data_IF_422972443553
#
_entry.id   IF_422972443553
#
_cell.length_a   1.000
_cell.length_b   1.000
_cell.length_c   1.000
_cell.angle_alpha   90.00
_cell.angle_beta   90.00
_cell.angle_gamma   90.00
#
_symmetry.space_group_name_H-M   'P 1'
#
loop_
_entity.id
_entity.type
_entity.pdbx_description
1 polymer ?
#
# COMPACT_ATOMS: atom_id res chain seq x y z
N UNK A 1 2.94 22.61 -6.10
CA UNK A 1 3.82 21.03 -5.87
C UNK A 1 3.82 20.82 -7.16
N UNK A 2 4.90 19.78 -7.06
CA UNK A 2 5.21 18.96 -8.69
C UNK A 2 4.45 18.11 -8.57
N UNK A 3 4.14 17.72 -10.15
CA UNK A 3 2.77 16.89 -10.72
C UNK A 3 3.48 15.21 -10.19
N UNK A 4 4.99 15.24 -10.61
CA UNK A 4 5.84 13.96 -10.15
C UNK A 4 5.59 13.27 -8.63
N UNK A 5 5.36 14.30 -7.45
CA UNK A 5 5.20 14.16 -6.06
C UNK A 5 4.11 13.52 -6.21
N UNK A 6 3.30 14.00 -6.90
CA UNK A 6 1.51 13.14 -6.32
C UNK A 6 1.23 12.17 -6.48
N UNK A 7 2.05 11.60 -7.40
CA UNK A 7 1.76 9.66 -7.43
C UNK A 7 2.63 8.82 -6.43
N UNK A 8 3.88 9.13 -5.70
CA UNK A 8 4.70 8.39 -4.74
C UNK A 8 3.71 9.15 -3.55
N UNK A 9 2.74 10.09 -3.09
CA UNK A 9 1.94 10.55 -2.20
C UNK A 9 0.85 9.55 -2.25
N UNK A 10 -0.13 9.74 -3.63
CA UNK A 10 -0.81 8.68 -3.18
C UNK A 10 -0.70 7.03 -3.08
N UNK A 11 0.40 6.36 -3.43
CA UNK A 11 1.03 5.40 -3.22
C UNK A 11 1.06 5.37 -1.87
N UNK A 12 1.73 6.49 -0.90
CA UNK A 12 1.65 6.26 0.44
C UNK A 12 0.60 6.55 1.00
N UNK A 13 -0.62 6.92 1.24
CA UNK A 13 -1.55 6.89 1.36
C UNK A 13 -2.43 5.47 0.80
N UNK A 14 -2.29 5.45 0.42
CA UNK A 14 -2.80 3.47 0.17
C UNK A 14 -2.35 2.52 0.93
N UNK A 15 -1.93 2.79 1.37
CA UNK A 15 -0.45 1.44 2.38
C UNK A 15 -1.57 1.91 3.90
N UNK A 16 -1.83 3.27 3.97
CA UNK A 16 -2.84 3.12 5.34
C UNK A 16 -4.11 2.83 5.35
N UNK A 17 -4.93 2.20 4.62
CA UNK A 17 -6.08 1.33 5.01
C UNK A 17 -5.91 -0.30 5.41
N UNK A 18 -4.08 -0.84 4.52
CA UNK A 18 -3.78 -2.04 4.84
C UNK A 18 -2.72 -2.19 6.16
N UNK A 19 -2.48 -0.74 6.33
CA UNK A 19 -2.23 -0.91 8.05
C UNK A 19 -3.35 -1.14 8.96
N UNK A 20 -4.22 -0.18 8.62
CA UNK A 20 -5.24 0.02 9.79
C UNK A 20 -5.63 -1.24 9.84
N UNK A 21 -5.78 -2.30 8.86
CA UNK A 21 -6.70 -3.64 8.88
C UNK A 21 -5.47 -4.63 9.48
N UNK A 22 -3.91 -4.16 9.41
CA UNK A 22 -3.38 -5.12 10.12
C UNK A 22 -2.90 -5.40 11.70
N UNK A 23 -3.13 -4.15 11.47
CA UNK A 23 -3.28 -3.34 13.46
C UNK A 23 -4.57 -4.39 14.10
N UNK A 24 -5.61 -4.03 13.71
CA UNK A 24 -6.82 -4.32 13.82
C UNK A 24 -7.13 -5.64 14.45
N UNK A 25 -5.70 -6.73 13.29
CA UNK A 25 -6.28 -7.86 13.48
C UNK A 25 -5.04 -8.91 14.10
N UNK A 26 -5.53 -8.82 15.65
CA UNK A 26 -4.42 -9.13 16.81
C UNK A 26 -5.21 -10.33 17.19
N UNK A 27 -4.27 -11.37 17.98
CA UNK A 27 -2.97 -11.99 17.44
C UNK A 27 -2.74 -11.97 16.11
N UNK A 28 -1.06 -11.35 15.99
CA UNK A 28 -0.35 -11.52 14.56
C UNK A 28 -0.02 -12.78 14.45
N UNK A 29 -0.55 -13.88 14.20
CA UNK A 29 0.17 -14.70 12.96
C UNK A 29 1.85 -14.15 12.42
N UNK A 30 2.17 -15.52 11.82
CA UNK A 30 3.30 -14.84 10.79
C UNK A 30 3.89 -14.62 9.68
N UNK A 31 2.33 -14.66 9.05
CA UNK A 31 2.05 -14.30 7.79
C UNK A 31 1.66 -12.31 7.65
N UNK A 32 1.19 -12.19 8.94
CA UNK A 32 0.96 -11.03 9.56
C UNK A 32 2.21 -10.38 9.52
N UNK A 33 3.18 -10.88 10.10
CA UNK A 33 4.43 -9.81 10.59
C UNK A 33 4.85 -9.29 9.56
N UNK A 34 4.92 -10.66 8.34
CA UNK A 34 6.26 -10.20 7.17
C UNK A 34 5.04 -9.23 6.90
N UNK A 35 3.85 -9.39 6.17
CA UNK A 35 3.32 -8.38 5.77
C UNK A 35 3.46 -6.98 6.44
N UNK A 36 3.34 -6.58 7.95
CA UNK A 36 3.65 -5.32 8.43
C UNK A 36 5.08 -4.82 7.91
N UNK A 37 6.56 -5.59 8.20
CA UNK A 37 7.68 -5.57 7.79
C UNK A 37 7.83 -4.90 6.62
N UNK A 38 6.97 -5.62 5.44
CA UNK A 38 7.00 -5.44 3.94
C UNK A 38 5.86 -3.96 3.64
N UNK A 39 4.76 -3.87 4.22
CA UNK A 39 4.08 -2.38 4.45
C UNK A 39 5.03 -1.48 4.94
N UNK A 40 5.70 -1.45 6.35
CA UNK A 40 6.79 -0.31 6.36
C UNK A 40 7.42 -0.11 5.43
N UNK A 41 8.20 -0.59 4.72
CA UNK A 41 9.01 -0.39 4.15
C UNK A 41 8.66 -0.16 2.94
N UNK A 42 7.42 -0.28 2.40
CA UNK A 42 6.99 0.63 0.89
C UNK A 42 6.24 1.58 1.16
N UNK A 43 5.63 1.49 2.64
CA UNK A 43 5.49 2.92 2.85
C UNK A 43 6.75 4.35 2.79
N UNK A 44 7.62 3.30 3.57
CA UNK A 44 9.27 4.39 3.87
C UNK A 44 9.65 4.62 2.29
N UNK A 45 9.32 3.86 1.47
CA UNK A 45 9.98 4.08 0.12
C UNK A 45 9.30 5.46 -0.50
N UNK A 46 7.51 5.10 -0.31
CA UNK A 46 7.06 5.99 -1.20
C UNK A 46 6.89 7.29 -0.46
N UNK A 47 7.02 7.45 0.79
CA UNK A 47 7.41 8.84 1.66
C UNK A 47 9.04 9.41 1.35
N UNK A 48 9.73 8.72 1.48
CA UNK A 48 11.24 9.24 1.16
C UNK A 48 11.36 9.64 -0.68
N UNK A 49 10.68 8.80 -1.60
CA UNK A 49 10.61 9.41 -2.43
C UNK A 49 9.75 10.61 -2.68
N UNK A 50 8.72 10.86 -2.38
CA UNK A 50 7.43 12.30 -1.90
C UNK A 50 8.59 13.06 -1.51
N UNK A 51 9.22 12.96 -0.43
CA UNK A 51 10.13 13.81 0.12
C UNK A 51 10.81 14.64 -0.65
N UNK A 52 11.86 13.57 -1.09
CA UNK A 52 12.96 13.93 -2.57
C UNK A 52 12.56 14.50 -3.31
N UNK A 53 11.07 14.45 -3.96
CA UNK A 53 10.62 15.22 -4.92
C UNK A 53 10.11 16.46 -4.45
N UNK A 54 9.59 16.78 -3.61
CA UNK A 54 8.73 17.90 -2.91
C UNK A 54 9.43 19.09 -2.54
N UNK A 55 10.79 19.01 -2.67
CA UNK A 55 11.69 19.86 -2.45
C UNK A 55 11.46 20.80 -0.76
N UNK A 56 10.74 20.04 -0.31
CA UNK A 56 10.82 20.32 1.30
C UNK A 56 12.40 19.61 1.89
N UNK A 57 12.80 18.90 1.45
CA UNK A 57 14.52 18.77 1.58
C UNK A 57 15.62 19.16 0.00
N UNK A 58 15.64 19.99 0.56
CA UNK A 58 16.74 21.06 -0.20
C UNK A 58 18.23 20.94 -0.48
N UNK A 59 18.75 20.93 0.80
CA UNK A 59 20.45 20.53 1.39
C UNK A 59 21.05 19.39 0.44
N UNK A 60 20.72 18.42 0.50
CA UNK A 60 21.33 17.10 -0.52
C UNK A 60 20.82 16.14 -0.90
N UNK A 61 20.50 16.83 -2.41
CA UNK A 61 19.33 15.72 -3.40
C UNK A 61 19.84 14.35 -3.95
N UNK A 62 21.33 14.33 -3.64
CA UNK A 62 22.30 13.06 -3.71
C UNK A 62 22.06 12.24 -3.08
N UNK A 63 22.16 12.43 -1.19
CA UNK A 63 21.65 11.75 -0.35
C UNK A 63 20.35 11.45 -0.40
N UNK A 64 19.46 12.29 -0.82
CA UNK A 64 18.39 11.96 -0.75
C UNK A 64 17.53 10.40 -1.44
N UNK A 65 18.84 10.53 -2.60
CA UNK A 65 18.33 9.61 -3.97
C UNK A 65 19.07 8.40 -3.52
N UNK A 66 20.22 8.52 -2.72
CA UNK A 66 21.08 7.56 -1.76
C UNK A 66 19.94 6.75 -1.36
N UNK A 67 19.27 7.53 -0.25
CA UNK A 67 18.24 6.38 1.04
C UNK A 67 17.13 6.00 0.41
N UNK A 68 16.64 6.66 -1.08
CA UNK A 68 15.41 6.12 -1.42
C UNK A 68 16.17 4.87 -1.85
N UNK A 69 16.98 4.56 -3.03
CA UNK A 69 17.79 3.45 -3.24
C UNK A 69 18.24 2.43 -2.25
N UNK A 70 18.73 2.59 -1.21
CA UNK A 70 18.53 1.91 0.08
C UNK A 70 17.15 1.27 0.63
N UNK A 71 16.27 2.31 0.86
CA UNK A 71 14.58 1.89 0.88
C UNK A 71 14.65 1.09 -0.32
N UNK A 72 14.30 0.80 -1.47
CA UNK A 72 13.62 0.28 -2.46
C UNK A 72 14.45 -0.96 -2.76
N UNK A 73 16.03 -1.47 -2.38
CA UNK A 73 15.92 -2.64 -2.31
C UNK A 73 15.67 -3.82 -0.65
N UNK A 74 15.86 -2.73 -0.17
CA UNK A 74 14.99 -3.22 1.42
C UNK A 74 13.75 -3.74 1.83
N UNK A 75 12.70 -2.65 0.94
CA UNK A 75 11.45 -2.94 0.36
C UNK A 75 11.26 -4.71 -0.22
N UNK A 76 12.19 -4.79 -0.90
CA UNK A 76 12.48 -6.11 -1.90
C UNK A 76 12.40 -7.05 -1.34
N UNK A 77 13.65 -7.01 -0.24
CA UNK A 77 14.00 -8.11 0.58
C UNK A 77 13.11 -8.38 1.20
N UNK A 78 12.18 -7.45 2.09
CA UNK A 78 10.87 -7.28 2.46
C UNK A 78 9.05 -8.30 2.27
N UNK A 79 9.53 -8.08 0.87
CA UNK A 79 8.39 -8.73 -0.25
C UNK A 79 9.11 -10.13 -0.04
N UNK A 80 10.13 -9.98 0.17
CA UNK A 80 10.57 -11.66 -0.24
C UNK A 80 9.87 -12.38 1.04
N UNK A 81 10.67 -11.58 1.78
CA UNK A 81 10.34 -12.70 3.12
C UNK A 81 8.61 -12.73 3.90
N UNK A 82 7.95 -11.35 2.96
CA UNK A 82 6.27 -11.95 2.97
C UNK A 82 5.59 -12.79 2.20
N UNK A 83 6.41 -13.13 1.14
CA UNK A 83 6.11 -13.96 -0.06
C UNK A 83 6.55 -15.79 0.71
N UNK A 84 7.93 -15.77 1.13
CA UNK A 84 8.01 -16.82 1.53
C UNK A 84 7.36 -17.69 2.73
N UNK A 85 7.01 -16.38 3.58
CA UNK A 85 5.58 -16.99 4.31
C UNK A 85 4.53 -18.19 4.20
N UNK A 86 4.26 -18.07 2.22
CA UNK A 86 3.13 -18.71 2.17
C UNK A 86 3.28 -20.42 1.58
N UNK A 87 4.89 -20.00 1.20
CA UNK A 87 5.55 -21.36 0.77
C UNK A 87 6.35 -22.57 1.71
N UNK A 88 6.90 -21.81 2.82
CA UNK A 88 7.91 -22.29 3.66
C UNK A 88 6.60 -22.26 4.97
N UNK A 89 7.08 -23.78 5.58
CA UNK A 89 6.67 -24.29 6.91
C UNK A 89 7.40 -23.77 7.81
N UNK A 90 8.69 -24.04 7.59
CA UNK A 90 9.83 -24.07 8.74
C UNK A 90 10.30 -22.96 9.22
N UNK A 91 11.29 -22.28 10.11
CA UNK A 91 11.62 -21.05 10.36
C UNK A 91 12.57 -20.68 9.04
N UNK A 92 12.12 -19.44 8.50
CA UNK A 92 12.87 -19.05 7.83
C UNK A 92 14.17 -18.57 8.04
N UNK A 93 15.41 -19.25 7.77
CA UNK A 93 17.13 -18.86 8.47
C UNK A 93 17.00 -17.40 7.54
N UNK A 94 17.26 -16.47 8.08
CA UNK A 94 17.52 -14.97 7.40
C UNK A 94 18.71 -14.79 7.30
N UNK A 95 19.23 -14.95 6.36
CA UNK A 95 20.50 -14.01 6.08
C UNK A 95 20.65 -13.96 4.57
N UNK A 96 20.02 -14.51 3.45
CA UNK A 96 20.67 -14.53 1.91
C UNK A 96 20.07 -12.94 1.53
N UNK A 97 18.59 -12.78 1.70
CA UNK A 97 18.33 -11.40 1.08
C UNK A 97 18.73 -10.35 1.92
N UNK A 98 19.01 -10.47 2.65
CA UNK A 98 19.78 -8.96 3.46
C UNK A 98 20.85 -8.81 2.85
N UNK A 99 21.83 -9.75 1.86
CA UNK A 99 23.13 -9.48 1.32
C UNK A 99 22.95 -8.45 0.55
N UNK A 100 21.50 -8.18 -0.36
CA UNK A 100 21.74 -7.20 -1.29
C UNK A 100 21.40 -5.50 -0.91
N UNK A 101 20.47 -5.25 0.37
CA UNK A 101 20.24 -4.33 1.20
C UNK A 101 21.53 -3.40 1.54
N UNK A 102 22.53 -4.90 2.22
CA UNK A 102 23.71 -4.46 3.19
C UNK A 102 24.59 -3.88 1.96
N UNK A 103 24.65 -4.43 0.56
CA UNK A 103 25.63 -4.24 -0.66
C UNK A 103 25.33 -2.78 -1.43
N UNK A 104 23.87 -3.16 -1.56
CA UNK A 104 23.29 -2.14 -1.65
C UNK A 104 24.01 -0.46 -0.44
N UNK A 105 23.36 -0.54 0.25
CA UNK A 105 24.16 0.79 1.48
C UNK A 105 26.23 0.64 1.22
N UNK A 106 26.65 -0.60 1.45
CA UNK A 106 27.80 -0.12 0.84
C UNK A 106 28.24 0.40 -0.43
N UNK A 107 27.71 0.53 -1.16
CA UNK A 107 28.06 1.00 -2.59
C UNK A 107 27.61 2.49 -2.88
N UNK A 108 26.73 2.58 -1.90
CA UNK A 108 25.90 4.28 -1.96
C UNK A 108 26.67 4.79 -0.92
N UNK A 109 27.24 4.33 0.06
CA UNK A 109 28.29 4.99 0.67
C UNK A 109 29.19 5.22 0.29
N UNK A 110 30.30 4.30 -0.45
CA UNK A 110 31.55 4.70 -1.00
C UNK A 110 31.38 5.37 -2.41
N UNK A 111 29.94 5.87 -2.94
CA UNK A 111 29.33 6.73 -3.98
C UNK A 111 29.41 6.17 -5.57
N UNK A 112 29.19 4.91 -5.72
CA UNK A 112 29.33 4.55 -6.92
C UNK A 112 27.41 4.31 -7.56
N UNK A 113 26.74 4.41 -6.32
CA UNK A 113 25.16 4.28 -6.84
C UNK A 113 24.57 6.01 -5.74
N UNK A 114 23.60 6.67 -6.23
CA UNK A 114 23.81 6.97 -7.95
C UNK A 114 25.23 7.37 -8.01
N UNK A 115 25.27 7.09 -9.49
CA UNK A 115 26.46 7.93 -9.99
C UNK A 115 26.58 9.51 -9.79
N UNK A 116 25.11 10.20 -10.36
CA UNK A 116 24.96 11.60 -10.53
C UNK A 116 23.62 12.11 -10.37
N UNK A 117 22.90 12.89 -10.38
CA UNK A 117 22.16 13.34 -10.18
C UNK A 117 22.10 14.40 -11.04
N UNK A 118 21.41 14.94 -12.24
CA UNK A 118 21.17 16.04 -13.03
C UNK A 118 19.59 16.70 -12.90
N UNK A 119 19.66 17.64 -12.27
CA UNK A 119 18.55 18.19 -12.11
C UNK A 119 18.26 19.16 -13.59
N UNK A 120 17.18 18.55 -14.23
CA UNK A 120 16.87 19.29 -15.37
C UNK A 120 15.68 20.49 -15.87
N UNK A 121 15.38 21.12 -16.28
CA UNK A 121 13.98 21.84 -16.87
C UNK A 121 12.80 20.87 -16.40
N UNK A 122 13.12 19.27 -17.24
CA UNK A 122 12.56 18.34 -17.72
C UNK A 122 11.90 17.62 -16.15
N UNK A 123 12.99 17.68 -15.45
CA UNK A 123 12.78 17.06 -13.59
C UNK A 123 13.95 16.79 -13.72
N UNK A 124 14.07 15.73 -12.50
CA UNK A 124 15.50 15.17 -11.73
C UNK A 124 15.84 13.83 -12.46
N UNK A 125 16.85 13.85 -12.98
CA UNK A 125 17.11 12.63 -13.85
C UNK A 125 18.50 12.27 -12.94
N UNK A 126 18.42 10.62 -12.74
CA UNK A 126 19.39 10.05 -11.74
C UNK A 126 19.81 8.92 -12.36
N UNK A 127 21.38 9.37 -12.88
CA UNK A 127 22.12 8.42 -13.30
C UNK A 127 22.27 7.20 -11.87
N UNK A 128 21.32 6.02 -12.18
CA UNK A 128 21.69 5.11 -11.02
C UNK A 128 22.94 4.48 -11.09
N UNK A 129 23.65 3.85 -12.22
CA UNK A 129 24.59 3.36 -12.60
C UNK A 129 24.83 1.92 -12.83
N UNK A 130 25.75 0.94 -13.07
CA UNK A 130 25.50 -0.01 -13.40
C UNK A 130 25.26 -1.02 -12.32
N UNK A 131 25.78 -0.53 -11.23
CA UNK A 131 25.65 -1.59 -9.89
C UNK A 131 24.50 -1.62 -9.39
N UNK A 132 23.88 -0.97 -9.30
CA UNK A 132 22.23 -0.84 -9.10
C UNK A 132 21.03 -1.86 -10.04
N UNK A 133 21.93 -1.75 -11.03
CA UNK A 133 21.01 -2.42 -12.10
C UNK A 133 21.81 -4.42 -12.34
N UNK A 134 23.17 -4.11 -11.54
CA UNK A 134 23.79 -5.11 -11.55
C UNK A 134 22.73 -6.13 -9.91
N UNK A 135 22.51 -5.31 -9.19
CA UNK A 135 21.87 -5.73 -8.04
C UNK A 135 20.51 -6.42 -7.92
N UNK A 136 19.67 -5.07 -9.14
CA UNK A 136 18.01 -5.49 -9.14
C UNK A 136 18.13 -6.68 -9.79
N UNK A 137 19.00 -7.08 -10.94
CA UNK A 137 18.72 -8.43 -12.15
C UNK A 137 19.52 -9.51 -11.21
N UNK A 138 20.55 -9.39 -10.00
CA UNK A 138 20.48 -10.46 -9.38
C UNK A 138 19.67 -10.90 -8.41
N UNK A 139 19.43 -9.97 -7.96
CA UNK A 139 18.19 -10.44 -7.01
C UNK A 139 16.98 -11.07 -7.49
N UNK A 140 16.20 -10.32 -8.83
CA UNK A 140 15.53 -10.89 -9.43
C UNK A 140 15.60 -12.59 -10.34
N UNK A 141 16.89 -12.87 -10.44
CA UNK A 141 17.19 -14.17 -10.62
C UNK A 141 17.33 -15.20 -9.81
N UNK A 142 17.64 -14.81 -8.47
CA UNK A 142 18.35 -15.53 -7.73
C UNK A 142 17.04 -15.56 -6.88
N UNK A 143 16.90 -14.54 -6.30
CA UNK A 143 15.46 -14.33 -4.41
C UNK A 143 13.95 -14.57 -5.62
N UNK A 144 14.22 -13.66 -6.48
CA UNK A 144 12.84 -13.55 -7.63
C UNK A 144 12.54 -14.87 -8.15
N UNK A 145 13.40 -15.55 -8.74
CA UNK A 145 13.27 -16.60 -9.86
C UNK A 145 12.58 -18.22 -8.44
N UNK A 146 13.31 -17.85 -7.71
CA UNK A 146 13.27 -19.18 -6.68
C UNK A 146 11.54 -18.76 -5.85
N UNK A 147 11.06 -17.55 -5.61
CA UNK A 147 9.85 -17.06 -5.31
C UNK A 147 8.98 -17.97 -6.28
N UNK A 148 9.17 -17.33 -7.36
CA UNK A 148 7.99 -17.66 -8.36
C UNK A 148 7.95 -19.42 -8.63
N UNK A 149 9.54 -19.86 -8.69
CA UNK A 149 9.22 -21.42 -8.72
C UNK A 149 8.56 -21.49 -7.48
N UNK A 150 8.56 -21.70 -6.13
CA UNK A 150 8.18 -21.88 -5.23
C UNK A 150 6.71 -21.80 -5.08
N UNK A 151 6.35 -20.44 -5.23
CA UNK A 151 5.01 -20.70 -5.61
C UNK A 151 3.79 -21.10 -6.53
N UNK A 152 5.01 -21.51 -7.76
CA UNK A 152 3.68 -22.28 -8.58
C UNK A 152 4.27 -23.37 -8.09
N UNK A 153 5.24 -24.17 -7.63
CA UNK A 153 5.05 -25.58 -7.34
C UNK A 153 4.36 -25.81 -5.74
N UNK A 154 4.04 -25.01 -4.94
CA UNK A 154 3.14 -25.30 -4.13
C UNK A 154 1.22 -24.47 -4.57
N UNK A 155 1.13 -23.93 -5.73
CA UNK A 155 -0.19 -23.79 -6.38
C UNK A 155 -0.44 -25.05 -7.27
N UNK A 156 0.82 -25.86 -7.83
CA UNK A 156 0.24 -27.37 -8.52
C UNK A 156 0.16 -28.74 -7.63
N UNK A 157 0.78 -28.13 -6.26
CA UNK A 157 0.50 -29.31 -4.85
C UNK A 157 -0.39 -28.54 -4.17
N UNK A 158 -1.00 -27.54 -3.97
CA UNK A 158 -2.46 -27.40 -2.79
C UNK A 158 -3.60 -27.83 -3.58
N UNK A 159 -4.64 -28.55 -2.24
CA UNK A 159 -5.78 -29.11 -2.94
C UNK A 159 -7.25 -27.82 -2.83
N UNK A 160 -6.61 -26.48 -1.51
CA UNK A 160 -7.18 -26.30 -1.35
C UNK A 160 -7.29 -24.89 -2.63
N UNK A 161 -8.52 -24.43 -2.99
CA UNK A 161 -8.96 -23.48 -3.88
C UNK A 161 -8.92 -22.22 -2.93
N UNK A 162 -8.76 -21.66 -1.74
CA UNK A 162 -8.18 -20.36 -1.30
C UNK A 162 -7.03 -20.27 -1.01
N UNK A 163 -6.08 -21.09 -1.35
CA UNK A 163 -5.01 -20.88 -1.15
C UNK A 163 -4.08 -20.77 -2.29
N UNK A 164 -4.79 -21.49 -3.18
CA UNK A 164 -4.74 -21.54 -4.68
C UNK A 164 -4.53 -19.81 -5.32
N UNK A 165 -5.96 -19.45 -5.30
CA UNK A 165 -6.27 -17.90 -5.21
C UNK A 165 -5.15 -16.90 -4.36
N UNK A 166 -4.44 -17.17 -3.41
CA UNK A 166 -3.72 -16.35 -2.61
C UNK A 166 -2.90 -16.46 -3.34
N UNK A 167 -1.84 -17.91 -4.08
CA UNK A 167 -0.83 -17.75 -5.16
C UNK A 167 -0.73 -17.21 -6.08
N UNK A 168 -2.22 -16.60 -6.86
CA UNK A 168 -2.41 -15.91 -7.89
C UNK A 168 -2.36 -15.08 -7.89
N UNK A 169 -2.98 -14.00 -6.68
CA UNK A 169 -2.41 -12.63 -6.49
C UNK A 169 -1.34 -12.10 -5.85
N UNK A 170 -0.51 -13.44 -5.07
CA UNK A 170 1.02 -12.90 -4.84
C UNK A 170 2.24 -13.16 -6.37
N UNK A 171 1.50 -13.99 -7.22
CA UNK A 171 2.49 -14.07 -8.34
C UNK A 171 1.99 -13.25 -9.46
N UNK A 172 0.64 -12.18 -9.33
CA UNK A 172 0.64 -10.90 -9.93
C UNK A 172 1.01 -9.95 -9.34
N UNK A 173 1.27 -9.72 -8.28
CA UNK A 173 1.74 -8.92 -7.24
C UNK A 173 3.52 -8.71 -8.07
N UNK A 174 4.07 -9.98 -7.70
CA UNK A 174 5.38 -10.20 -8.36
C UNK A 174 5.56 -9.60 -9.39
N UNK A 175 4.06 -9.90 -10.72
CA UNK A 175 4.55 -10.01 -12.03
C UNK A 175 4.72 -7.80 -11.82
N UNK A 176 3.41 -7.20 -11.51
CA UNK A 176 3.62 -5.87 -11.93
C UNK A 176 4.70 -5.32 -10.84
N UNK A 177 5.25 -5.63 -10.03
CA UNK A 177 6.29 -5.16 -9.33
C UNK A 177 7.51 -5.37 -10.10
N UNK A 178 7.89 -6.54 -10.75
CA UNK A 178 8.79 -6.97 -11.78
C UNK A 178 8.62 -5.63 -13.06
N UNK A 179 7.71 -5.40 -13.65
CA UNK A 179 7.21 -4.71 -15.09
C UNK A 179 7.44 -3.67 -14.77
N UNK A 180 6.89 -2.76 -13.54
CA UNK A 180 7.18 -1.63 -13.20
C UNK A 180 8.56 -1.05 -12.94
N UNK A 181 9.43 -1.94 -12.09
CA UNK A 181 10.67 -1.60 -11.23
C UNK A 181 11.52 -1.47 -12.64
N UNK A 182 11.46 -2.78 -14.24
CA UNK A 182 12.12 -2.45 -14.85
C UNK A 182 11.90 -1.56 -16.03
N UNK A 183 10.45 -1.14 -16.32
CA UNK A 183 9.74 -0.09 -16.49
C UNK A 183 10.20 1.26 -16.25
N UNK A 184 10.85 1.26 -15.02
CA UNK A 184 11.69 2.66 -14.47
C UNK A 184 12.80 3.17 -14.41
N UNK A 185 13.95 1.88 -15.27
CA UNK A 185 14.72 1.71 -15.88
C UNK A 185 15.21 2.67 -17.05
N UNK A 186 13.85 2.46 -18.39
CA UNK A 186 13.70 3.22 -18.99
C UNK A 186 13.86 4.14 -19.21
N UNK A 187 14.31 4.96 -20.63
CA UNK A 187 14.28 6.76 -20.75
C UNK A 187 12.66 7.18 -20.02
N UNK A 188 11.81 6.58 -20.38
CA UNK A 188 10.72 7.62 -19.55
C UNK A 188 9.94 7.37 -18.70
N UNK A 189 10.60 5.97 -17.98
CA UNK A 189 10.87 5.57 -15.93
C UNK A 189 11.75 6.65 -15.34
N UNK A 190 12.47 7.12 -16.08
CA UNK A 190 13.28 8.51 -15.39
C UNK A 190 12.15 9.81 -15.07
N UNK A 191 11.52 9.84 -15.85
CA UNK A 191 10.91 11.33 -16.10
C UNK A 191 9.50 10.88 -14.83
N UNK A 192 8.93 9.64 -15.05
CA UNK A 192 7.78 9.85 -14.38
C UNK A 192 7.97 8.88 -13.55
N UNK A 193 7.37 8.32 -11.89
CA UNK A 193 7.59 7.71 -10.88
C UNK A 193 6.30 6.61 -11.24
N UNK A 194 7.37 5.46 -12.33
CA UNK A 194 6.75 4.67 -13.07
C UNK A 194 6.46 3.64 -12.37
N UNK A 195 7.75 3.58 -11.38
CA UNK A 195 7.99 2.61 -9.96
C UNK A 195 6.78 2.34 -9.39
N UNK A 196 6.12 3.47 -8.65
CA UNK A 196 5.51 4.23 -7.73
C UNK A 196 3.93 3.97 -7.94
N UNK A 197 3.71 3.48 -9.33
CA UNK A 197 2.41 3.52 -10.23
C UNK A 197 2.31 1.67 -10.17
N UNK A 198 3.94 1.09 -10.28
CA UNK A 198 3.81 -0.31 -10.08
C UNK A 198 3.39 -0.87 -8.49
N UNK A 199 3.54 -0.06 -7.35
CA UNK A 199 3.95 0.09 -6.04
C UNK A 199 2.29 0.52 -5.71
N UNK A 200 1.50 1.10 -6.04
CA UNK A 200 0.02 1.47 -5.92
C UNK A 200 -0.55 0.10 -6.20
N UNK A 201 -0.49 -0.23 -7.57
CA UNK A 201 -1.41 -1.71 -8.35
C UNK A 201 -1.11 -2.57 -7.10
N UNK A 202 0.54 -2.73 -7.04
CA UNK A 202 0.50 -3.38 -5.89
C UNK A 202 -0.22 -3.48 -4.45
N UNK A 203 -0.19 -2.13 -3.70
CA UNK A 203 -1.01 -2.11 -2.53
C UNK A 203 -2.74 -2.65 -2.85
N UNK A 204 -2.98 -2.17 -3.94
CA UNK A 204 -4.08 -2.65 -4.35
C UNK A 204 -4.52 -4.21 -4.68
N UNK A 205 -3.65 -4.52 -5.19
CA UNK A 205 -3.80 -5.97 -5.45
C UNK A 205 -3.61 -7.31 -3.94
N UNK A 206 -3.04 -6.68 -2.99
CA UNK A 206 -2.77 -6.89 -1.68
C UNK A 206 -3.64 -6.91 -1.42
N UNK A 207 -3.97 -5.91 -0.71
CA UNK A 207 -5.86 -4.96 -0.50
C UNK A 207 -6.54 -5.89 -0.89
N UNK A 208 -7.11 -6.68 -2.52
CA UNK A 208 -7.89 -6.83 -2.53
C UNK A 208 -7.87 -8.89 -2.19
N UNK A 209 -6.52 -9.11 -2.48
CA UNK A 209 -6.08 -10.74 -1.90
C UNK A 209 -6.61 -10.54 -0.10
N UNK A 210 -5.87 -9.76 0.81
CA UNK A 210 -6.50 -9.88 1.99
C UNK A 210 -7.31 -9.89 2.40
N UNK A 211 -8.93 -8.81 2.01
CA UNK A 211 -9.87 -8.47 1.90
C UNK A 211 -11.07 -9.64 1.60
N UNK A 212 -10.42 -10.19 0.12
CA UNK A 212 -11.29 -11.05 -1.01
C UNK A 212 -11.34 -12.75 -0.32
N UNK A 213 -9.87 -12.97 -0.39
CA UNK A 213 -9.14 -14.54 -0.73
C UNK A 213 -8.32 -14.79 0.32
N UNK A 214 -8.91 -13.81 1.83
CA UNK A 214 -8.54 -14.57 3.32
C UNK A 214 -6.83 -14.25 3.32
N UNK A 215 -6.24 -13.88 2.96
CA UNK A 215 -4.68 -14.45 2.66
C UNK A 215 -4.21 -13.61 3.72
N UNK A 216 -5.01 -12.98 4.86
CA UNK A 216 -4.92 -13.00 6.14
C UNK A 216 -6.53 -13.54 6.81
N UNK A 217 -6.60 -14.02 7.77
CA UNK A 217 -7.90 -13.70 8.32
C UNK A 217 -8.40 -12.86 9.27
N UNK A 218 -8.94 -11.73 8.56
CA UNK A 218 -9.00 -10.40 8.99
C UNK A 218 -10.33 -9.85 8.41
N UNK A 219 -11.63 -10.88 8.22
CA UNK A 219 -12.65 -11.22 7.93
C UNK A 219 -13.02 -10.01 8.82
N UNK A 220 -13.64 -10.42 10.15
CA UNK A 220 -14.60 -10.00 10.91
C UNK A 220 -13.68 -8.33 11.31
N UNK A 221 -12.69 -8.02 10.98
CA UNK A 221 -12.22 -6.87 11.69
C UNK A 221 -12.34 -6.04 10.61
N UNK A 222 -12.45 -5.84 9.11
CA UNK A 222 -12.54 -5.39 8.25
C UNK A 222 -14.11 -5.18 7.78
N UNK A 223 -14.55 -6.10 7.91
CA UNK A 223 -16.43 -6.16 7.87
C UNK A 223 -16.48 -5.06 9.52
N UNK A 224 -16.07 -4.97 10.31
CA UNK A 224 -16.02 -3.95 11.57
C UNK A 224 -15.39 -2.33 10.76
N UNK A 225 -14.13 -2.71 10.59
CA UNK A 225 -14.13 -1.35 9.72
C UNK A 225 -14.66 -0.68 9.12
N UNK A 226 -14.95 -1.11 7.68
CA UNK A 226 -15.44 -0.74 6.48
C UNK A 226 -16.88 -0.33 7.41
N UNK A 227 -17.60 -1.14 8.18
CA UNK A 227 -18.98 -0.37 8.29
C UNK A 227 -18.47 0.76 9.44
N UNK A 228 -17.78 0.79 10.41
CA UNK A 228 -17.73 2.05 11.01
C UNK A 228 -17.29 3.67 10.36
N UNK A 229 -16.34 2.93 9.37
CA UNK A 229 -15.84 3.97 8.42
C UNK A 229 -17.16 4.55 7.67
N UNK A 230 -17.99 3.46 6.98
CA UNK A 230 -19.01 3.94 6.21
C UNK A 230 -20.51 4.81 7.18
N UNK A 231 -20.22 4.27 8.64
CA UNK A 231 -21.10 4.81 9.40
C UNK A 231 -20.60 6.85 10.00
N UNK A 232 -18.81 6.63 9.87
CA UNK A 232 -18.32 8.39 10.02
C UNK A 232 -18.71 8.91 8.79
N UNK A 233 -19.20 8.58 7.58
CA UNK A 233 -19.11 9.12 6.23
C UNK A 233 -20.29 9.62 6.41
N UNK A 234 -21.26 8.59 6.71
CA UNK A 234 -22.79 9.12 6.43
C UNK A 234 -23.43 10.22 7.60
N UNK A 235 -22.45 10.21 9.12
CA UNK A 235 -22.40 11.51 9.70
C UNK A 235 -21.91 12.52 9.46
N UNK A 236 -21.14 12.44 8.69
CA UNK A 236 -20.09 14.03 8.65
C UNK A 236 -20.64 14.20 7.04
N UNK A 237 -20.85 13.41 6.10
CA UNK A 237 -21.61 13.80 4.76
C UNK A 237 -23.25 14.23 5.42
N UNK A 238 -24.44 13.95 6.34
CA UNK A 238 -25.24 14.36 6.89
C UNK A 238 -25.18 15.69 7.45
N UNK A 239 -23.73 16.17 8.03
CA UNK A 239 -23.50 17.41 8.82
C UNK A 239 -23.71 18.00 7.50
N UNK A 240 -22.64 18.20 6.98
CA UNK A 240 -22.06 19.15 6.22
C UNK A 240 -23.15 19.45 4.89
N UNK A 241 -24.08 18.81 4.91
CA UNK A 241 -25.55 18.64 3.86
C UNK A 241 -26.10 19.45 4.90
N UNK A 242 -26.34 19.53 5.91
CA UNK A 242 -27.18 20.19 7.01
C UNK A 242 -26.60 21.74 7.08
N UNK A 243 -25.60 21.31 6.79
CA UNK A 243 -24.57 22.99 7.55
C UNK A 243 -24.85 23.90 5.96
N UNK A 244 -24.77 23.14 4.63
CA UNK A 244 -24.56 24.12 3.79
C UNK A 244 -26.55 24.14 3.31
N UNK A 245 -26.87 23.22 3.60
CA UNK A 245 -28.37 23.70 3.37
C UNK A 245 -28.75 24.83 4.37
N UNK A 246 -28.47 24.91 5.35
CA UNK A 246 -28.83 26.27 6.51
C UNK A 246 -27.85 27.32 6.00
N UNK A 247 -26.72 27.44 5.69
CA UNK A 247 -25.71 28.08 4.95
C UNK A 247 -26.99 29.03 3.74
N UNK A 248 -27.27 28.03 2.58
CA UNK A 248 -28.07 28.58 1.49
C UNK A 248 -29.13 29.30 2.12
N UNK A 249 -30.62 28.32 2.96
CA UNK A 249 -31.46 28.79 3.13
C UNK A 249 -31.99 29.98 4.04
N UNK A 250 -31.08 30.37 4.92
CA UNK A 250 -30.86 31.48 5.89
C UNK A 250 -29.76 33.14 5.48
N UNK A 251 -29.15 32.47 4.44
CA UNK A 251 -28.32 33.52 4.27
C UNK A 251 -27.05 34.04 5.07
N UNK A 252 -27.24 33.23 6.24
CA UNK A 252 -26.96 33.77 7.75
C UNK A 252 -25.11 33.56 7.45
N UNK A 253 -24.47 34.41 8.02
CA UNK A 253 -23.20 34.69 7.82
C UNK A 253 -22.30 33.52 8.94
N UNK A 254 -21.25 32.65 8.28
CA UNK A 254 -20.58 31.94 9.40
C UNK A 254 -20.82 31.91 11.33
N UNK A 255 -22.03 31.55 11.74
CA UNK A 255 -22.30 32.14 13.10
C UNK A 255 -23.07 30.46 13.49
N UNK A 256 -21.42 29.95 15.02
CA UNK A 256 -22.21 29.81 15.81
C UNK A 256 -23.76 28.56 16.12
N UNK A 257 -24.86 29.83 15.68
CA UNK A 257 -25.92 29.18 15.38
C UNK A 257 -26.39 28.21 14.55
N UNK A 258 -25.46 28.31 13.25
CA UNK A 258 -25.87 27.25 11.99
C UNK A 258 -25.46 26.15 12.65
N UNK A 259 -23.84 26.40 13.41
CA UNK A 259 -23.21 24.98 13.70
C UNK A 259 -24.06 24.11 14.43
N UNK A 260 -24.51 24.65 15.71
CA UNK A 260 -25.63 24.03 16.71
C UNK A 260 -26.44 23.24 16.24
N UNK A 261 -27.29 24.08 15.55
CA UNK A 261 -28.38 23.81 14.63
C UNK A 261 -28.05 22.16 13.66
N UNK A 262 -26.99 22.54 12.67
CA UNK A 262 -26.18 21.36 12.16
C UNK A 262 -25.94 20.27 12.43
N UNK A 263 -25.14 20.54 14.04
CA UNK A 263 -25.36 19.35 14.48
C UNK A 263 -26.24 18.51 15.58
N UNK A 264 -27.25 19.36 15.96
CA UNK A 264 -28.49 18.65 16.66
C UNK A 264 -29.25 17.97 15.43
N UNK A 265 -29.37 18.38 14.00
CA UNK A 265 -30.14 18.03 12.83
C UNK A 265 -29.39 16.46 12.48
N UNK A 266 -27.94 16.85 12.44
CA UNK A 266 -26.93 15.29 12.40
C UNK A 266 -27.18 14.43 13.44
N UNK A 267 -27.01 14.94 14.48
CA UNK A 267 -27.11 13.84 15.72
C UNK A 267 -29.28 13.07 15.78
N UNK A 268 -30.26 14.13 15.72
CA UNK A 268 -31.55 13.58 15.20
C UNK A 268 -31.69 12.67 14.42
N UNK A 269 -30.69 12.50 12.89
CA UNK A 269 -31.31 11.84 11.79
C UNK A 269 -30.34 10.56 12.07
N UNK A 270 -29.13 10.92 12.92
CA UNK A 270 -28.03 9.62 13.28
C UNK A 270 -28.82 9.09 14.33
N UNK A 271 -29.49 9.18 15.19
CA UNK A 271 -30.47 8.61 16.31
C UNK A 271 -31.36 7.00 15.11
N UNK A 272 -32.47 8.26 14.56
CA UNK A 272 -33.18 8.20 14.01
C UNK A 272 -32.35 6.53 12.70
N UNK A 273 -31.72 7.02 12.15
CA UNK A 273 -31.38 5.99 10.72
C UNK A 273 -30.65 5.13 11.48
N UNK A 274 -29.79 5.23 12.32
CA UNK A 274 -28.44 4.23 13.20
C UNK A 274 -28.90 3.05 12.50
N UNK A 275 -29.40 2.44 12.76
CA UNK A 275 -30.10 0.81 12.60
C UNK A 275 -30.46 0.77 11.23
N UNK A 276 -31.14 1.32 10.81
CA UNK A 276 -30.97 1.53 9.34
C UNK A 276 -29.80 1.38 8.11
N UNK A 277 -29.51 2.06 8.65
CA UNK A 277 -28.28 2.69 7.64
C UNK A 277 -27.04 1.64 8.38
N UNK A 278 -26.35 1.43 9.41
CA UNK A 278 -25.54 0.17 9.78
C UNK A 278 -26.07 -1.25 9.11
N UNK A 279 -27.25 -1.69 9.04
CA UNK A 279 -27.55 -2.75 8.53
C UNK A 279 -27.81 -3.37 7.35
N UNK A 280 -27.98 -1.52 6.16
CA UNK A 280 -27.48 -1.74 4.84
C UNK A 280 -26.30 -1.62 4.69
N UNK A 281 -24.85 -0.99 5.43
CA UNK A 281 -23.73 -0.45 5.18
C UNK A 281 -23.36 -2.21 5.69
N UNK A 282 -23.40 -3.08 6.76
CA UNK A 282 -22.92 -4.16 7.06
C UNK A 282 -23.92 -5.65 5.91
N UNK A 283 -25.18 -5.05 5.52
CA UNK A 283 -25.45 -6.64 4.57
C UNK A 283 -24.82 -6.24 2.99
N UNK A 284 -24.27 -4.75 2.73
CA UNK A 284 -24.13 -4.32 1.33
C UNK A 284 -22.99 -5.13 1.47
N UNK A 285 -21.68 -4.72 2.67
CA UNK A 285 -20.53 -5.27 3.24
C UNK A 285 -20.36 -7.01 3.24
N UNK A 286 -21.28 -7.60 3.52
CA UNK A 286 -21.42 -8.77 3.48
C UNK A 286 -21.87 -9.35 2.51
N UNK A 287 -22.90 -9.08 1.31
CA UNK A 287 -23.17 -9.04 -0.12
C UNK A 287 -21.81 -9.56 -0.33
N UNK A 288 -21.27 -8.28 -0.50
CA UNK A 288 -19.91 -8.18 -1.31
C UNK A 288 -18.64 -9.20 -0.87
N UNK A 289 -18.62 -9.84 0.32
CA UNK A 289 -18.00 -10.50 0.93
C UNK A 289 -18.39 -11.65 0.63
N UNK A 290 -19.68 -12.41 1.27
CA UNK A 290 -20.02 -13.58 1.16
C UNK A 290 -20.52 -13.95 -0.07
N UNK A 291 -20.94 -13.10 -0.93
CA UNK A 291 -21.28 -13.62 -2.05
C UNK A 291 -23.40 -13.64 -1.67
N UNK A 292 -24.33 -14.04 -2.24
CA UNK A 292 -25.61 -14.17 -2.25
C UNK A 292 -26.16 -15.03 -1.32
N UNK A 293 -25.42 -16.13 -1.09
CA UNK A 293 -25.41 -17.24 0.02
C UNK A 293 -25.88 -16.91 1.14
N UNK A 294 -25.78 -16.16 2.10
CA UNK A 294 -26.63 -15.56 3.27
C UNK A 294 -27.73 -14.79 3.30
N UNK A 295 -28.71 -15.57 3.57
CA UNK A 295 -29.86 -15.51 3.77
C UNK A 295 -29.83 -15.34 5.35
N UNK A 296 -29.83 -14.44 5.64
CA UNK A 296 -30.43 -14.02 7.47
C UNK A 296 -31.49 -14.56 7.66
N UNK A 297 -31.35 -15.78 8.42
CA UNK A 297 -32.64 -16.10 9.37
C UNK A 297 -32.77 -15.00 10.76
#
# INVERSE_FOLDING_TARGET
MNVHALIPLIATIAYIPLFVILFSNRPWGRKQKFLLLFLISAFLWSFTDFLSRSDFLTQNKLFEVKFVLCITIWMLAQFHYFICSFYRSEHVRIPLAYVFPASAIVLAVLGYIPRGVEITTSGIHVDYGIWIIAIGFLFLFTVGARDIYSLLRRFKISPDPAERNQIIYLLGAIAILTVFLLAATAPFGERYPVAHIGNLLNAGVLTYAVVRHKLLDVRVVFRQALSFTGMAIFVVVTFFAWFLLLLKAFGLGLGFPIIIIAMLGTLAVAAVCWDRVHNKIFGRVDRVFYGERFEPR
#
